data_IF_290287949400
#
_entry.id   IF_290287949400
#
_cell.length_a   1.000
_cell.length_b   1.000
_cell.length_c   1.000
_cell.angle_alpha   90.00
_cell.angle_beta   90.00
_cell.angle_gamma   90.00
#
_symmetry.space_group_name_H-M   'P 1'
#
loop_
_entity.id
_entity.type
_entity.pdbx_description
1 polymer ?
#
# COMPACT_ATOMS: atom_id res chain seq x y z
N UNK A 1 11.93 59.67 -38.06
CA UNK A 1 12.90 58.68 -38.94
C UNK A 1 14.19 58.63 -37.87
N UNK A 2 14.14 57.43 -37.45
CA UNK A 2 15.34 56.81 -36.75
C UNK A 2 15.46 57.77 -35.31
N UNK A 3 16.28 56.66 -34.31
CA UNK A 3 17.02 56.09 -34.25
C UNK A 3 16.30 55.13 -32.32
N UNK A 4 16.62 53.53 -32.86
CA UNK A 4 16.32 52.74 -31.46
C UNK A 4 17.24 53.35 -30.33
N UNK A 5 16.82 52.92 -28.85
CA UNK A 5 17.61 52.75 -27.57
C UNK A 5 17.31 51.44 -27.35
N UNK A 6 17.63 50.34 -27.30
CA UNK A 6 18.02 49.11 -26.51
C UNK A 6 18.26 49.20 -24.69
N UNK A 7 16.77 48.30 -24.04
CA UNK A 7 17.18 48.19 -22.93
C UNK A 7 17.06 46.70 -23.08
N UNK A 8 18.20 46.44 -22.29
CA UNK A 8 18.10 45.08 -22.11
C UNK A 8 17.53 44.69 -20.96
N UNK A 9 16.44 44.21 -20.74
CA UNK A 9 16.04 43.57 -19.60
C UNK A 9 16.47 41.86 -19.01
N UNK A 10 17.48 41.52 -18.62
CA UNK A 10 17.71 40.23 -18.48
C UNK A 10 17.16 40.05 -17.13
N UNK A 11 16.06 38.61 -17.31
CA UNK A 11 14.85 39.10 -16.08
C UNK A 11 13.67 37.31 -16.92
N UNK A 12 14.26 36.58 -16.67
CA UNK A 12 14.25 35.88 -15.24
C UNK A 12 14.46 34.01 -15.56
N UNK A 13 15.14 33.55 -14.58
CA UNK A 13 15.03 32.17 -14.38
C UNK A 13 14.24 31.31 -14.26
N UNK A 14 14.58 29.99 -15.55
CA UNK A 14 13.97 28.66 -15.18
C UNK A 14 12.46 28.57 -14.11
N UNK A 15 12.11 27.52 -14.87
CA UNK A 15 10.07 26.76 -14.20
C UNK A 15 9.03 26.84 -14.52
N UNK A 16 8.73 26.12 -15.74
CA UNK A 16 8.41 25.23 -15.77
C UNK A 16 8.10 23.83 -16.69
N UNK A 17 8.93 22.72 -16.27
CA UNK A 17 8.79 21.40 -17.26
C UNK A 17 7.42 21.12 -16.07
N UNK A 18 6.29 21.60 -16.75
CA UNK A 18 5.18 21.04 -16.58
C UNK A 18 5.07 19.65 -17.03
N UNK A 19 5.69 18.80 -16.03
CA UNK A 19 5.44 17.27 -16.44
C UNK A 19 4.25 17.22 -16.39
N UNK A 20 3.28 16.57 -17.14
CA UNK A 20 2.44 16.27 -17.63
C UNK A 20 1.98 14.60 -16.99
N UNK A 21 1.66 15.11 -15.91
CA UNK A 21 1.23 13.59 -14.90
C UNK A 21 -0.12 13.66 -15.18
N UNK A 22 0.23 12.76 -16.75
CA UNK A 22 -1.05 12.11 -16.92
C UNK A 22 -1.44 10.44 -15.74
N UNK A 23 -1.95 11.02 -15.04
CA UNK A 23 -2.56 9.93 -14.21
C UNK A 23 -3.69 9.04 -14.89
N UNK A 24 -2.95 7.84 -16.16
CA UNK A 24 -4.19 7.03 -16.71
C UNK A 24 -4.72 6.19 -15.58
N UNK A 25 -4.42 5.71 -14.45
CA UNK A 25 -5.18 5.07 -13.69
C UNK A 25 -5.97 6.01 -12.55
N UNK A 26 -7.73 6.10 -12.95
CA UNK A 26 -8.10 6.63 -12.30
C UNK A 26 -8.50 6.38 -10.70
N UNK A 27 -7.56 7.49 -9.81
CA UNK A 27 -7.02 7.01 -8.29
C UNK A 27 -8.59 7.77 -7.91
N UNK A 28 -9.57 8.76 -8.45
CA UNK A 28 -10.92 8.91 -8.04
C UNK A 28 -12.03 8.31 -7.92
N UNK A 29 -11.95 6.64 -8.72
CA UNK A 29 -12.90 5.85 -8.81
C UNK A 29 -13.10 4.76 -7.13
N UNK A 30 -11.48 4.69 -7.26
CA UNK A 30 -11.14 3.90 -6.17
C UNK A 30 -12.08 4.17 -4.80
N UNK A 31 -12.70 3.40 -4.78
CA UNK A 31 -13.87 3.72 -3.12
C UNK A 31 -13.68 2.30 -2.12
N UNK A 32 -14.45 2.85 -0.98
CA UNK A 32 -14.09 1.45 0.30
C UNK A 32 -14.98 0.23 -0.96
N UNK A 33 -15.84 0.07 -1.55
CA UNK A 33 -17.17 -0.73 -2.54
C UNK A 33 -16.42 -2.05 -1.84
N UNK A 34 -14.81 -2.40 -1.93
CA UNK A 34 -14.81 -4.02 -2.04
C UNK A 34 -14.67 -4.48 -0.45
N UNK A 35 -15.12 -3.89 0.49
CA UNK A 35 -15.55 -3.69 1.93
C UNK A 35 -16.91 -4.19 1.79
N UNK A 36 -18.05 -3.66 0.65
CA UNK A 36 -19.12 -4.86 0.78
C UNK A 36 -19.11 -6.23 0.46
N UNK A 37 -17.95 -6.68 0.02
CA UNK A 37 -18.09 -8.35 -0.03
C UNK A 37 -17.16 -8.71 1.95
N UNK A 38 -17.50 -8.01 2.54
CA UNK A 38 -17.21 -8.57 3.65
C UNK A 38 -18.06 -7.82 4.95
N UNK A 39 -19.10 -7.70 4.82
CA UNK A 39 -20.28 -7.15 5.37
C UNK A 39 -19.94 -7.78 7.15
N UNK A 40 -19.27 -8.53 7.51
CA UNK A 40 -18.99 -8.62 8.62
C UNK A 40 -18.02 -7.67 9.55
N UNK A 41 -17.51 -6.67 8.73
CA UNK A 41 -16.47 -5.47 9.22
C UNK A 41 -17.33 -4.54 8.58
N UNK A 42 -18.26 -4.41 8.99
CA UNK A 42 -19.32 -3.30 8.64
C UNK A 42 -18.59 -1.61 9.47
N UNK A 43 -18.15 -1.84 10.36
CA UNK A 43 -17.10 -0.91 11.15
C UNK A 43 -15.65 -0.88 10.76
N UNK A 44 -15.61 0.36 9.67
CA UNK A 44 -14.39 0.64 8.99
C UNK A 44 -14.35 2.08 8.78
N UNK A 45 -12.96 3.00 8.88
CA UNK A 45 -12.71 4.09 8.08
C UNK A 45 -12.29 3.91 7.36
N UNK A 46 -12.57 4.81 6.04
CA UNK A 46 -12.04 4.60 4.98
C UNK A 46 -10.94 6.49 5.21
N UNK A 47 -9.94 6.37 4.12
CA UNK A 47 -9.17 7.33 4.38
C UNK A 47 -8.86 7.94 2.52
N UNK A 48 -10.02 9.00 2.51
CA UNK A 48 -9.78 8.93 1.32
C UNK A 48 -8.77 9.75 0.33
N UNK A 49 -7.96 10.72 0.90
CA UNK A 49 -6.52 10.55 0.60
C UNK A 49 -5.24 9.71 0.29
N UNK A 50 -5.68 8.87 0.76
CA UNK A 50 -4.35 7.52 1.44
C UNK A 50 -5.04 6.70 0.65
N UNK A 51 -6.41 6.16 0.21
CA UNK A 51 -7.16 5.09 -0.13
C UNK A 51 -7.09 4.05 0.59
N UNK A 52 -6.97 4.14 2.21
CA UNK A 52 -6.31 3.25 2.86
C UNK A 52 -7.85 2.74 3.62
N UNK A 53 -8.11 1.42 4.00
CA UNK A 53 -9.17 1.33 4.92
C UNK A 53 -8.52 0.90 5.87
N UNK A 54 -8.97 1.70 7.29
CA UNK A 54 -8.59 0.63 8.59
C UNK A 54 -10.24 0.39 9.28
N UNK A 55 -9.64 -0.92 9.97
CA UNK A 55 -10.86 -1.39 10.67
C UNK A 55 -10.12 -2.26 11.73
N UNK A 56 -10.77 -2.81 13.06
CA UNK A 56 -11.02 -3.71 13.75
C UNK A 56 -11.03 -5.20 13.61
N UNK A 57 -10.14 -6.20 13.85
CA UNK A 57 -10.41 -7.70 13.43
C UNK A 57 -10.40 -7.97 14.87
N UNK A 58 -11.38 -9.37 15.07
CA UNK A 58 -11.37 -10.24 16.06
C UNK A 58 -9.82 -10.37 16.96
N UNK A 59 -9.70 -10.46 18.27
CA UNK A 59 -8.66 -10.42 19.35
C UNK A 59 -7.90 -8.84 19.10
N UNK A 60 -8.56 -7.74 18.83
CA UNK A 60 -8.14 -6.45 19.27
C UNK A 60 -7.25 -5.97 17.87
N UNK A 61 -6.95 -6.79 17.09
CA UNK A 61 -5.93 -5.98 16.45
C UNK A 61 -6.85 -5.25 15.17
N UNK A 62 -5.89 -4.26 14.98
CA UNK A 62 -5.74 -3.49 14.01
C UNK A 62 -5.17 -3.71 12.28
N UNK A 63 -6.36 -3.52 11.35
CA UNK A 63 -6.22 -4.04 10.29
C UNK A 63 -6.49 -2.58 9.08
N UNK A 64 -4.88 -2.67 8.34
CA UNK A 64 -4.92 -1.22 7.73
C UNK A 64 -5.03 -2.22 6.09
N UNK A 65 -5.41 -1.45 5.00
CA UNK A 65 -5.90 -2.21 3.43
C UNK A 65 -5.37 -0.93 2.64
N UNK A 66 -4.61 -1.14 1.52
CA UNK A 66 -4.19 0.11 1.03
C UNK A 66 -4.06 -0.67 -0.30
N UNK A 67 -5.11 0.16 -1.72
CA UNK A 67 -5.61 -0.45 -2.97
C UNK A 67 -5.46 0.72 -3.35
N UNK A 68 -4.36 2.07 -4.27
CA UNK A 68 -4.46 2.22 -5.13
C UNK A 68 -3.38 2.82 -5.59
N UNK A 69 -2.95 4.18 -6.74
CA UNK A 69 -1.64 4.49 -7.39
C UNK A 69 -1.46 5.01 -8.20
N UNK A 70 -1.07 6.06 -8.43
CA UNK A 70 -1.14 7.00 -9.69
C UNK A 70 -0.36 6.20 -10.74
N UNK A 71 0.85 6.11 -11.12
CA UNK A 71 1.31 5.74 -12.33
C UNK A 71 2.07 4.08 -11.88
N UNK A 72 1.65 3.82 -10.78
CA UNK A 72 2.27 2.44 -9.86
C UNK A 72 1.49 2.29 -8.96
N UNK A 73 0.41 0.92 -9.35
CA UNK A 73 -0.44 0.48 -8.80
C UNK A 73 -0.16 -0.31 -7.67
N UNK A 74 -0.44 0.03 -6.17
CA UNK A 74 0.03 -0.45 -4.99
C UNK A 74 -0.84 -1.42 -4.28
N UNK A 75 -0.51 -2.21 -3.74
CA UNK A 75 -1.16 -3.14 -3.04
C UNK A 75 -0.64 -3.75 -1.98
N UNK A 76 -1.23 -3.16 -0.71
CA UNK A 76 -0.55 -4.00 0.68
C UNK A 76 -1.60 -3.80 2.00
N UNK A 77 -1.55 -4.90 2.88
CA UNK A 77 -1.87 -4.98 4.27
C UNK A 77 -1.14 -4.70 5.40
N UNK A 78 -1.09 -4.02 6.51
CA UNK A 78 -0.23 -3.95 7.51
C UNK A 78 -1.52 -5.06 8.92
N UNK A 79 -1.13 -5.39 9.43
CA UNK A 79 -2.11 -6.16 10.77
C UNK A 79 -0.94 -5.72 11.95
N UNK A 80 -1.61 -5.14 12.73
CA UNK A 80 -1.00 -4.55 13.83
C UNK A 80 -1.79 -5.46 14.81
N UNK A 81 -0.52 -6.01 15.63
CA UNK A 81 -1.33 -6.79 16.82
C UNK A 81 -0.77 -6.43 17.95
N UNK A 82 -1.20 -6.87 19.39
CA UNK A 82 -0.63 -6.74 20.91
C UNK A 82 0.19 -8.36 21.12
N UNK A 83 0.14 -9.15 20.19
CA UNK A 83 0.32 -10.43 20.31
C UNK A 83 1.86 -10.51 19.79
N UNK A 84 2.61 -10.97 20.67
CA UNK A 84 3.65 -11.44 20.38
C UNK A 84 3.98 -12.23 19.07
N UNK A 85 4.63 -11.57 17.38
CA UNK A 85 5.06 -11.68 16.16
C UNK A 85 5.70 -13.06 16.55
N UNK A 86 5.39 -13.81 15.68
CA UNK A 86 6.48 -15.30 15.25
C UNK A 86 7.35 -14.76 14.39
N UNK A 87 8.73 -15.94 14.42
CA UNK A 87 10.08 -15.69 13.97
C UNK A 87 9.95 -15.42 12.01
N UNK A 88 10.27 -14.86 11.34
CA UNK A 88 10.06 -15.25 10.00
C UNK A 88 10.29 -16.29 9.21
N UNK A 89 10.95 -17.34 10.23
CA UNK A 89 11.31 -18.31 9.63
C UNK A 89 9.99 -19.32 9.98
N UNK A 90 9.10 -19.00 10.33
CA UNK A 90 7.66 -20.38 10.31
C UNK A 90 6.91 -19.45 9.54
N UNK A 91 7.46 -19.65 7.78
CA UNK A 91 6.96 -19.35 6.78
C UNK A 91 5.40 -19.72 6.68
N UNK A 92 5.57 -21.02 6.91
CA UNK A 92 3.99 -21.83 6.66
C UNK A 92 3.03 -20.86 7.70
N UNK A 93 3.33 -20.13 9.16
CA UNK A 93 2.42 -19.64 9.70
C UNK A 93 2.44 -18.64 8.29
N UNK A 94 3.34 -17.38 8.22
CA UNK A 94 3.22 -16.47 7.75
C UNK A 94 2.23 -16.78 6.46
N UNK A 95 2.30 -17.45 5.44
CA UNK A 95 1.50 -17.33 4.28
C UNK A 95 0.10 -18.18 4.63
N UNK A 96 -0.16 -18.75 5.56
CA UNK A 96 -1.45 -19.24 5.94
C UNK A 96 -2.60 -17.70 6.47
N UNK A 97 -1.68 -17.25 7.06
CA UNK A 97 -2.18 -15.80 7.71
C UNK A 97 -2.57 -14.43 6.25
N UNK A 98 -1.11 -14.60 5.11
CA UNK A 98 -1.49 -13.84 4.31
C UNK A 98 -2.71 -14.22 3.35
N UNK A 99 -2.70 -15.83 3.08
CA UNK A 99 -4.07 -16.03 2.29
C UNK A 99 -5.38 -15.79 2.96
N UNK A 100 -5.62 -16.30 4.17
CA UNK A 100 -6.22 -15.65 4.86
C UNK A 100 -6.99 -14.35 4.96
N UNK A 101 -6.26 -13.10 5.00
CA UNK A 101 -6.32 -11.73 4.26
C UNK A 101 -6.40 -11.24 3.08
N UNK A 102 -5.41 -12.05 2.06
CA UNK A 102 -5.90 -12.31 0.83
C UNK A 102 -7.41 -12.72 -0.14
N UNK A 103 -7.83 -13.93 0.90
CA UNK A 103 -9.61 -14.47 -0.03
C UNK A 103 -10.86 -13.57 0.69
N UNK A 104 -10.21 -13.29 2.09
CA UNK A 104 -11.29 -12.20 2.66
C UNK A 104 -11.19 -10.42 2.24
N UNK A 105 -10.18 -10.06 1.66
CA UNK A 105 -10.47 -8.45 1.44
C UNK A 105 -10.06 -8.06 -0.28
N UNK A 106 -9.23 -9.43 -1.06
CA UNK A 106 -9.44 -9.28 -2.04
C UNK A 106 -10.33 -9.67 -2.72
N UNK A 107 -9.85 -9.27 -4.17
CA UNK A 107 -10.80 -9.99 -5.54
C UNK A 107 -10.33 -11.16 -6.24
N UNK A 108 -11.06 -11.70 -7.04
CA UNK A 108 -10.22 -13.22 -6.94
C UNK A 108 -9.29 -13.47 -8.24
N UNK A 109 -9.26 -12.12 -8.60
CA UNK A 109 -7.92 -11.78 -9.94
C UNK A 109 -6.77 -11.64 -8.71
N UNK A 110 -6.52 -10.33 -7.66
CA UNK A 110 -5.75 -10.47 -7.04
C UNK A 110 -5.26 -11.94 -6.18
N UNK A 111 -6.57 -12.19 -5.89
CA UNK A 111 -6.31 -13.55 -5.07
C UNK A 111 -5.47 -15.15 -5.76
N UNK A 112 -6.03 -14.90 -7.34
CA UNK A 112 -5.12 -15.83 -8.20
C UNK A 112 -3.48 -15.36 -8.14
N UNK A 113 -3.13 -14.35 -8.66
CA UNK A 113 -2.16 -13.75 -8.41
C UNK A 113 -0.93 -14.42 -7.19
N UNK A 114 -1.57 -14.18 -5.85
CA UNK A 114 -1.44 -14.35 -4.71
C UNK A 114 -0.88 -15.90 -4.73
N UNK A 115 -1.98 -16.89 -5.33
CA UNK A 115 -2.09 -18.23 -5.46
C UNK A 115 -0.51 -18.89 -5.90
N UNK A 116 -0.52 -18.65 -7.74
CA UNK A 116 0.49 -17.96 -8.36
C UNK A 116 2.03 -17.98 -7.58
N UNK A 117 2.37 -17.04 -6.73
CA UNK A 117 3.48 -16.07 -6.25
C UNK A 117 3.85 -17.36 -5.08
N UNK A 118 2.85 -17.83 -4.30
CA UNK A 118 3.00 -18.75 -3.22
C UNK A 118 3.18 -19.84 -3.78
N UNK A 119 2.49 -20.74 -5.46
CA UNK A 119 3.10 -21.92 -5.85
C UNK A 119 4.47 -22.06 -6.37
N UNK A 120 4.51 -20.65 -6.84
CA UNK A 120 5.91 -20.38 -8.10
C UNK A 120 6.98 -20.06 -6.95
N UNK A 121 6.88 -20.23 -5.31
CA UNK A 121 7.88 -19.71 -4.20
C UNK A 121 8.36 -17.94 -4.88
N UNK A 122 7.53 -16.88 -5.61
CA UNK A 122 8.06 -16.05 -5.84
C UNK A 122 8.10 -14.97 -4.65
N UNK A 123 8.35 -15.16 -4.17
CA UNK A 123 7.91 -14.67 -2.04
C UNK A 123 8.96 -14.47 -1.25
N UNK A 124 9.25 -13.28 -0.65
CA UNK A 124 10.26 -13.52 0.47
C UNK A 124 9.61 -13.41 1.65
N UNK A 125 9.60 -14.21 2.85
CA UNK A 125 9.43 -13.42 4.19
C UNK A 125 10.64 -13.15 5.03
N UNK A 126 10.95 -12.12 5.19
CA UNK A 126 11.76 -11.01 6.40
C UNK A 126 11.22 -10.56 7.58
N UNK A 127 11.89 -10.40 8.59
CA UNK A 127 12.12 -9.92 9.80
C UNK A 127 12.02 -8.66 9.63
N UNK A 128 11.07 -7.62 10.40
CA UNK A 128 11.74 -6.26 10.30
C UNK A 128 11.35 -5.72 11.66
N UNK A 129 11.85 -4.93 12.09
CA UNK A 129 12.43 -4.09 13.37
C UNK A 129 11.08 -4.53 14.30
N UNK A 130 9.58 -4.33 13.91
CA UNK A 130 8.68 -4.56 14.95
C UNK A 130 7.78 -6.03 13.93
N UNK A 131 8.41 -6.69 13.57
CA UNK A 131 7.48 -7.57 13.40
C UNK A 131 8.32 -8.84 12.19
N UNK A 132 7.17 -9.30 11.04
CA UNK A 132 7.10 -9.59 9.64
C UNK A 132 6.99 -9.17 8.40
N UNK A 133 7.38 -9.34 7.04
CA UNK A 133 7.00 -8.98 6.00
C UNK A 133 6.94 -10.04 5.24
N UNK A 134 5.78 -10.54 4.45
CA UNK A 134 5.68 -11.43 3.37
C UNK A 134 5.50 -10.35 1.97
N UNK A 135 6.92 -10.58 1.50
CA UNK A 135 6.67 -9.56 -0.08
C UNK A 135 6.48 -11.00 -1.04
N UNK A 136 5.61 -10.58 -2.13
CA UNK A 136 5.23 -10.79 -3.17
C UNK A 136 6.00 -10.28 -4.19
N UNK A 137 7.06 -11.29 -4.61
CA UNK A 137 7.78 -10.86 -6.18
C UNK A 137 7.36 -10.78 -7.21
N UNK A 138 6.58 -9.97 -7.78
CA UNK A 138 5.69 -9.68 -8.74
C UNK A 138 6.16 -8.30 -9.93
N UNK A 139 5.46 -8.53 -10.88
CA UNK A 139 5.34 -6.75 -11.71
C UNK A 139 4.74 -6.48 -12.37
N UNK A 140 3.12 -6.86 -11.26
CA UNK A 140 1.82 -6.65 -11.48
C UNK A 140 1.67 -5.77 -10.57
N UNK A 141 2.75 -5.02 -9.37
CA UNK A 141 2.17 -4.29 -8.44
C UNK A 141 3.54 -3.37 -8.33
N UNK A 142 3.82 -2.28 -8.28
CA UNK A 142 5.01 -1.29 -7.62
C UNK A 142 5.05 -1.90 -6.29
N UNK A 143 4.25 -2.32 -5.27
CA UNK A 143 4.66 -2.86 -3.97
C UNK A 143 3.11 -3.68 -3.67
N UNK A 144 3.80 -5.05 -3.53
CA UNK A 144 3.20 -6.27 -3.05
C UNK A 144 3.60 -6.84 -1.57
N UNK A 145 2.85 -6.54 -0.54
CA UNK A 145 3.22 -6.93 0.87
C UNK A 145 2.39 -7.05 1.47
N UNK A 146 2.44 -8.08 2.77
CA UNK A 146 1.64 -8.22 3.88
C UNK A 146 2.76 -8.02 5.08
N UNK A 147 2.59 -7.25 5.96
CA UNK A 147 3.26 -6.90 7.31
C UNK A 147 2.20 -7.09 8.29
N UNK A 148 2.80 -7.71 9.10
CA UNK A 148 2.32 -8.04 10.74
C UNK A 148 3.48 -7.40 11.66
N UNK A 149 2.97 -6.01 12.28
CA UNK A 149 3.89 -5.34 13.21
C UNK A 149 3.61 -5.44 15.05
N UNK A 150 4.22 -5.68 15.62
CA UNK A 150 3.95 -5.52 17.01
C UNK A 150 3.67 -4.12 17.69
N UNK A 151 3.23 -3.64 18.07
CA UNK A 151 2.52 -2.52 18.97
C UNK A 151 3.79 -2.42 19.95
N UNK A 152 5.02 -1.92 20.05
CA UNK A 152 6.12 -1.25 20.82
C UNK A 152 5.15 0.08 21.68
N UNK A 153 4.83 0.48 22.64
CA UNK A 153 4.88 1.88 23.07
C UNK A 153 3.55 2.44 21.94
N UNK A 154 2.00 1.88 22.06
CA UNK A 154 1.21 3.32 21.68
C UNK A 154 0.56 4.07 20.17
N UNK A 155 1.99 4.11 19.03
CA UNK A 155 2.20 4.70 18.59
C UNK A 155 2.66 3.63 17.21
N UNK A 156 1.59 3.52 16.17
CA UNK A 156 1.49 2.92 15.22
C UNK A 156 2.15 4.50 14.07
N UNK A 157 3.30 4.12 13.66
CA UNK A 157 4.21 4.69 12.66
C UNK A 157 3.20 4.47 11.45
N UNK A 158 2.35 5.27 10.92
CA UNK A 158 2.08 5.37 9.47
C UNK A 158 3.30 5.50 8.67
N UNK A 159 3.80 4.56 8.16
CA UNK A 159 4.52 4.37 7.63
C UNK A 159 3.76 4.39 6.01
N UNK A 160 3.15 5.81 5.76
CA UNK A 160 3.08 6.25 4.02
C UNK A 160 4.29 6.75 3.54
N UNK A 161 4.54 5.96 2.61
CA UNK A 161 5.64 6.11 1.42
C UNK A 161 6.08 7.32 1.43
N UNK A 162 6.96 7.17 2.30
CA UNK A 162 7.87 8.82 1.90
C UNK A 162 9.13 8.55 0.88
N UNK A 163 8.25 9.63 0.11
CA UNK A 163 8.96 9.88 -1.38
C UNK A 163 10.49 10.88 -1.06
N UNK A 164 11.61 10.37 -0.46
CA UNK A 164 12.70 11.53 -0.85
C UNK A 164 13.03 11.83 -2.29
#
# INVERSE_FOLDING_TARGET
>A
MKLSLLVLAMTSFISSMAQNDTCVFDLETQTAEFMDRVPQYHTFTWHDRTKLVSLRIRGGDSLYLHRGGCNHFSFWLQKVTKRRTRPASDTAHWISEAQWLVETFMDDADQAIFRENIAGHSYEVIEIENGVELMLNNHSYDSWWIRWTQVENRSVVETGYRRT
#
